data_IF_103894383856
#
_entry.id   IF_103894383856
#
_cell.length_a   1.000
_cell.length_b   1.000
_cell.length_c   1.000
_cell.angle_alpha   90.00
_cell.angle_beta   90.00
_cell.angle_gamma   90.00
#
_symmetry.space_group_name_H-M   'P 1'
#
loop_
_entity.id
_entity.type
_entity.pdbx_description
1 polymer ?
#
# COMPACT_ATOMS: atom_id res chain seq x y z
N UNK A 1 -6.77 -16.58 -1.33
CA UNK A 1 -8.24 -17.24 -1.03
C UNK A 1 -7.95 -18.49 -0.24
N UNK A 2 -8.93 -18.54 1.06
CA UNK A 2 -8.61 -19.76 1.53
C UNK A 2 -8.83 -21.24 0.56
N UNK A 3 -8.17 -22.45 1.08
CA UNK A 3 -9.26 -23.26 0.00
C UNK A 3 -7.83 -24.15 0.17
N UNK A 4 -7.58 -25.19 -0.80
CA UNK A 4 -6.59 -26.09 -1.15
C UNK A 4 -6.15 -26.03 -2.47
N UNK A 5 -4.72 -26.32 -1.86
CA UNK A 5 -3.53 -26.23 -3.15
C UNK A 5 -3.64 -27.70 -3.89
N UNK A 6 -3.69 -27.98 -4.78
CA UNK A 6 -3.79 -29.04 -5.43
C UNK A 6 -2.75 -29.62 -6.35
N UNK A 7 -1.77 -30.36 -6.74
CA UNK A 7 -1.43 -31.12 -7.67
C UNK A 7 -1.91 -31.85 -8.60
N UNK A 8 -1.62 -31.58 -10.02
CA UNK A 8 -1.83 -32.15 -11.20
C UNK A 8 -3.53 -32.72 -11.31
N UNK A 9 -4.34 -33.16 -12.18
CA UNK A 9 -6.01 -33.44 -12.08
C UNK A 9 -6.13 -34.25 -11.05
N UNK A 10 -7.43 -33.87 -10.58
CA UNK A 10 -8.58 -34.36 -9.22
C UNK A 10 -9.08 -35.60 -10.02
N UNK A 11 -9.81 -36.58 -8.93
CA UNK A 11 -9.70 -36.33 -7.74
C UNK A 11 -8.55 -36.23 -6.70
N UNK A 12 -8.34 -35.61 -5.84
CA UNK A 12 -6.61 -35.63 -4.81
C UNK A 12 -6.99 -36.26 -3.88
N UNK A 13 -5.95 -36.51 -3.15
CA UNK A 13 -5.56 -37.21 -2.02
C UNK A 13 -5.54 -35.95 -0.67
N UNK A 14 -6.57 -36.07 0.31
CA UNK A 14 -6.28 -34.81 1.10
C UNK A 14 -4.99 -35.13 2.43
N UNK A 15 -3.95 -34.66 2.40
CA UNK A 15 -2.79 -34.67 2.88
C UNK A 15 -3.74 -34.16 4.44
N UNK A 16 -3.30 -34.69 5.72
CA UNK A 16 -3.66 -33.75 6.92
C UNK A 16 -2.85 -33.26 8.13
N UNK A 17 -1.72 -32.94 7.53
CA UNK A 17 -0.15 -32.65 7.65
C UNK A 17 -0.41 -30.81 8.43
N UNK A 18 -1.55 -30.56 9.10
CA UNK A 18 -1.79 -29.61 9.53
C UNK A 18 -2.25 -27.89 8.36
N UNK A 19 -1.59 -28.20 7.34
CA UNK A 19 -1.96 -27.28 6.26
C UNK A 19 -0.97 -26.08 6.48
N UNK A 20 -1.36 -25.15 5.40
CA UNK A 20 -0.18 -24.04 4.82
C UNK A 20 -0.53 -23.42 5.25
N UNK A 21 0.13 -21.96 5.77
CA UNK A 21 -0.46 -20.89 7.00
C UNK A 21 0.21 -19.83 6.42
N UNK A 22 0.16 -18.62 5.71
CA UNK A 22 0.70 -17.13 5.83
C UNK A 22 1.86 -17.13 6.77
N UNK A 23 3.07 -16.52 6.39
CA UNK A 23 4.10 -16.24 7.19
C UNK A 23 5.22 -17.03 7.83
N UNK A 24 4.79 -18.74 7.61
CA UNK A 24 5.54 -19.42 7.40
C UNK A 24 6.22 -19.97 6.51
N UNK A 25 7.43 -21.23 6.68
CA UNK A 25 8.61 -21.35 5.68
C UNK A 25 8.16 -21.97 4.98
N UNK A 26 8.54 -22.24 3.63
CA UNK A 26 8.45 -22.81 2.71
C UNK A 26 7.94 -24.01 3.06
N UNK A 27 7.12 -24.67 2.28
CA UNK A 27 6.38 -25.82 2.80
C UNK A 27 7.03 -26.78 1.45
N UNK A 28 6.99 -27.93 2.19
CA UNK A 28 7.31 -29.19 1.31
C UNK A 28 6.64 -29.47 -0.04
N UNK A 29 7.32 -29.75 -1.23
CA UNK A 29 6.74 -30.26 -2.32
C UNK A 29 5.16 -30.82 -1.93
N UNK A 30 4.20 -30.87 -3.11
CA UNK A 30 3.26 -31.11 -3.30
C UNK A 30 2.98 -32.44 -4.44
N UNK A 31 2.83 -33.72 -3.48
CA UNK A 31 3.18 -34.62 -4.95
C UNK A 31 1.72 -34.65 -5.81
N UNK A 32 1.79 -35.12 -7.19
CA UNK A 32 0.79 -35.26 -8.00
C UNK A 32 -0.23 -36.13 -7.26
N UNK A 33 -1.59 -35.54 -7.46
CA UNK A 33 -2.24 -36.48 -7.02
C UNK A 33 -2.83 -36.08 -5.64
N UNK A 34 -2.30 -35.13 -4.62
CA UNK A 34 -2.60 -34.89 -3.32
C UNK A 34 -2.89 -33.17 -3.63
N UNK A 35 -3.91 -33.08 -2.74
CA UNK A 35 -4.43 -31.54 -2.16
C UNK A 35 -4.00 -31.33 -0.13
N UNK A 36 -3.58 -30.10 -0.08
CA UNK A 36 -3.24 -30.04 0.75
C UNK A 36 -3.92 -28.14 1.35
N UNK A 37 -4.80 -27.80 2.60
CA UNK A 37 -5.03 -26.94 3.50
C UNK A 37 -4.36 -25.86 3.04
N UNK A 38 -4.69 -24.33 2.20
CA UNK A 38 -4.17 -23.58 2.30
C UNK A 38 -4.48 -22.24 2.45
N UNK A 39 -4.20 -21.43 3.37
CA UNK A 39 -4.50 -19.96 3.55
C UNK A 39 -3.96 -19.22 2.61
N UNK A 40 -5.07 -17.76 2.47
CA UNK A 40 -4.53 -16.53 1.63
C UNK A 40 -3.08 -16.29 2.49
N UNK A 41 -2.03 -15.72 1.04
CA UNK A 41 -1.08 -15.21 1.28
C UNK A 41 0.05 -16.19 1.71
N UNK A 42 -0.58 -17.60 1.89
CA UNK A 42 0.92 -18.33 1.99
C UNK A 42 1.88 -18.88 0.74
N UNK A 43 2.98 -19.21 1.31
CA UNK A 43 3.70 -19.89 0.10
C UNK A 43 3.10 -21.09 -0.89
N UNK A 44 2.91 -21.08 -2.14
CA UNK A 44 2.61 -22.45 -2.72
C UNK A 44 3.62 -22.70 -2.53
N UNK A 45 3.40 -24.74 -2.49
CA UNK A 45 4.43 -25.57 -2.79
C UNK A 45 5.16 -25.69 -4.06
N UNK A 46 6.30 -26.18 -4.18
CA UNK A 46 6.00 -26.72 -5.48
C UNK A 46 5.47 -28.01 -6.20
N UNK A 47 5.37 -28.22 -7.46
CA UNK A 47 3.95 -28.75 -8.01
C UNK A 47 3.45 -28.17 -7.80
N UNK A 48 2.37 -27.62 -7.22
CA UNK A 48 1.03 -27.06 -7.10
C UNK A 48 0.39 -26.09 -8.20
N UNK A 49 -0.22 -27.19 -9.32
CA UNK A 49 -0.96 -27.17 -10.84
C UNK A 49 -2.04 -25.77 -9.98
N UNK A 50 -2.82 -25.58 -9.30
CA UNK A 50 -4.14 -24.51 -8.89
C UNK A 50 -3.99 -24.64 -7.26
N UNK A 51 -5.23 -23.61 -6.87
CA UNK A 51 -5.93 -23.48 -5.80
C UNK A 51 -7.36 -23.04 -5.98
N UNK A 52 -8.00 -24.14 -5.28
CA UNK A 52 -8.80 -24.16 -5.44
C UNK A 52 -9.76 -23.62 -3.46
N UNK A 53 -10.51 -22.45 -3.97
CA UNK A 53 -10.94 -22.12 -3.14
C UNK A 53 -11.96 -22.89 -2.18
N UNK A 54 -12.11 -22.90 -0.92
CA UNK A 54 -13.01 -23.82 0.01
C UNK A 54 -14.55 -24.03 -0.11
N UNK A 55 -14.88 -22.67 -0.88
CA UNK A 55 -16.90 -22.60 -1.57
C UNK A 55 -16.93 -22.95 -2.31
N UNK A 56 -15.59 -23.77 -3.07
CA UNK A 56 -15.68 -24.34 -4.96
C UNK A 56 -14.86 -26.18 -4.38
N UNK A 57 -14.73 -26.40 -3.31
CA UNK A 57 -14.33 -27.52 -2.93
C UNK A 57 -15.23 -28.80 -2.47
N UNK A 58 -15.22 -29.61 -2.88
CA UNK A 58 -15.67 -30.41 -1.51
C UNK A 58 -15.07 -31.67 -0.88
N UNK A 59 -14.70 -31.87 0.28
CA UNK A 59 -13.67 -32.71 0.74
C UNK A 59 -14.56 -33.89 1.41
N UNK A 60 -14.34 -35.06 1.25
CA UNK A 60 -15.01 -36.30 0.90
C UNK A 60 -14.60 -37.30 2.34
N UNK A 61 -14.26 -36.67 3.52
CA UNK A 61 -14.00 -37.20 4.62
C UNK A 61 -13.53 -38.98 4.98
N UNK A 62 -14.49 -39.40 4.54
CA UNK A 62 -14.71 -40.98 4.55
C UNK A 62 -13.49 -41.66 3.77
N UNK A 63 -13.43 -41.20 2.41
CA UNK A 63 -12.41 -41.82 1.27
C UNK A 63 -11.28 -40.41 1.32
N UNK A 64 -11.26 -39.47 2.42
CA UNK A 64 -9.69 -38.90 2.41
C UNK A 64 -9.38 -38.28 0.84
N UNK A 65 -10.96 -37.78 0.16
CA UNK A 65 -10.41 -37.42 -1.48
C UNK A 65 -11.11 -35.71 -1.25
N UNK A 66 -10.46 -35.24 -2.10
CA UNK A 66 -11.17 -33.92 -2.27
C UNK A 66 -11.54 -33.95 -3.91
N UNK A 67 -12.55 -32.85 -4.42
CA UNK A 67 -13.38 -32.78 -5.50
C UNK A 67 -13.18 -31.06 -5.89
N UNK A 68 -13.60 -30.74 -6.71
CA UNK A 68 -13.36 -29.34 -6.86
C UNK A 68 -14.87 -29.69 -7.95
N UNK A 69 -15.69 -28.19 -7.35
CA UNK A 69 -17.18 -27.61 -8.16
C UNK A 69 -16.42 -27.27 -9.47
N UNK A 70 -16.79 -28.15 -10.60
CA UNK A 70 -16.04 -27.56 -11.81
C UNK A 70 -14.93 -27.99 -12.36
N UNK A 71 -14.75 -26.82 -13.28
CA UNK A 71 -13.04 -27.22 -13.88
C UNK A 71 -12.04 -26.28 -13.41
N UNK A 72 -10.91 -26.71 -13.03
CA UNK A 72 -9.68 -26.36 -12.37
C UNK A 72 -8.71 -26.20 -13.45
N UNK A 73 -8.44 -24.66 -13.83
CA UNK A 73 -7.16 -23.90 -14.85
C UNK A 73 -5.93 -23.99 -14.16
N UNK A 74 -4.82 -24.49 -15.08
CA UNK A 74 -3.39 -24.28 -14.36
C UNK A 74 -3.51 -22.61 -13.77
N UNK A 75 -2.90 -22.99 -12.68
CA UNK A 75 -2.42 -21.67 -11.85
C UNK A 75 -3.74 -20.71 -11.50
N UNK A 76 -4.57 -21.45 -11.70
CA UNK A 76 -5.89 -20.79 -11.00
C UNK A 76 -5.86 -20.44 -9.54
N UNK A 77 -5.96 -18.93 -9.13
CA UNK A 77 -6.36 -18.48 -7.77
C UNK A 77 -4.70 -18.19 -7.26
N UNK A 78 -3.40 -18.59 -8.03
CA UNK A 78 -2.11 -18.51 -7.80
C UNK A 78 -1.70 -17.46 -8.18
N UNK A 79 -0.51 -16.69 -6.98
CA UNK A 79 -0.22 -14.88 -7.22
C UNK A 79 0.91 -15.30 -7.69
N UNK A 80 1.85 -15.03 -8.74
CA UNK A 80 3.00 -15.30 -9.49
C UNK A 80 4.31 -13.99 -8.69
N UNK A 81 5.10 -14.97 -8.14
CA UNK A 81 6.35 -13.39 -8.13
C UNK A 81 6.31 -12.72 -8.51
N UNK A 82 6.39 -11.15 -8.36
CA UNK A 82 6.59 -10.18 -8.94
C UNK A 82 5.18 -9.97 -9.90
N UNK A 83 4.05 -10.27 -9.77
CA UNK A 83 2.88 -10.15 -10.55
C UNK A 83 2.60 -8.39 -10.31
N UNK A 84 2.62 -7.76 -8.53
CA UNK A 84 2.37 -6.44 -8.69
C UNK A 84 3.81 -5.50 -9.42
N UNK A 85 5.18 -5.47 -9.13
CA UNK A 85 5.82 -5.30 -9.66
C UNK A 85 7.32 -5.86 -9.87
N UNK A 86 8.13 -5.75 -10.31
CA UNK A 86 9.26 -6.61 -10.60
C UNK A 86 10.69 -5.55 -9.96
N UNK A 87 11.32 -6.11 -9.41
CA UNK A 87 12.80 -5.90 -8.49
C UNK A 87 13.46 -4.99 -9.93
N UNK A 88 13.87 -3.55 -9.62
CA UNK A 88 14.52 -2.90 -10.55
C UNK A 88 13.39 -1.95 -11.19
N UNK A 89 12.27 -2.13 -11.20
CA UNK A 89 11.02 -1.06 -11.80
C UNK A 89 10.62 -0.05 -11.06
N UNK A 90 10.84 0.94 -11.84
CA UNK A 90 10.09 2.58 -11.78
C UNK A 90 9.08 2.70 -11.18
N UNK A 91 8.96 2.86 -9.50
CA UNK A 91 7.44 2.44 -9.24
C UNK A 91 6.99 4.18 -8.89
N UNK A 92 7.59 4.84 -8.90
CA UNK A 92 7.09 6.21 -8.93
C UNK A 92 8.27 7.47 -9.56
N UNK A 93 7.89 7.96 -10.36
CA UNK A 93 9.00 9.58 -10.62
C UNK A 93 9.53 10.06 -9.66
N UNK A 94 10.54 10.56 -9.58
CA UNK A 94 11.26 11.89 -8.86
C UNK A 94 10.29 12.89 -9.19
N UNK A 95 10.02 13.88 -7.76
CA UNK A 95 9.07 15.12 -7.46
C UNK A 95 7.67 14.21 -7.39
N UNK A 96 7.37 12.71 -7.68
CA UNK A 96 6.08 12.80 -6.91
C UNK A 96 5.52 13.22 -5.37
N UNK A 97 4.75 14.02 -4.98
CA UNK A 97 4.05 14.32 -3.51
C UNK A 97 3.71 13.02 -2.94
N UNK A 98 4.49 12.94 -1.96
CA UNK A 98 4.21 11.88 -0.91
C UNK A 98 2.90 11.86 -0.24
N UNK A 99 1.70 11.18 -0.74
CA UNK A 99 0.93 11.04 0.00
C UNK A 99 0.48 9.59 0.61
N UNK A 100 -0.34 9.14 1.46
CA UNK A 100 -0.67 8.01 1.99
C UNK A 100 -0.31 7.14 1.06
N UNK A 101 -0.80 6.89 -0.38
CA UNK A 101 -0.82 5.66 -1.09
C UNK A 101 0.71 5.68 -1.46
N UNK A 102 1.68 6.73 -1.64
CA UNK A 102 2.67 6.76 -1.78
C UNK A 102 3.42 5.92 -0.48
N UNK A 103 3.38 6.18 0.68
CA UNK A 103 3.66 5.53 1.89
C UNK A 103 3.60 4.36 1.85
N UNK A 104 2.41 3.63 1.58
CA UNK A 104 2.00 2.79 1.19
C UNK A 104 2.41 1.65 0.62
N UNK A 105 2.98 1.80 -0.96
CA UNK A 105 3.84 1.61 -1.72
C UNK A 105 4.95 1.74 -0.88
N UNK A 106 5.89 2.24 -0.56
CA UNK A 106 7.41 2.20 -0.31
C UNK A 106 7.30 1.39 0.58
N UNK A 107 6.63 0.90 1.34
CA UNK A 107 6.35 0.26 2.75
C UNK A 107 6.26 -0.98 2.31
N UNK A 108 5.46 -1.39 1.13
CA UNK A 108 5.37 -2.76 0.34
C UNK A 108 6.55 -2.96 -0.37
N UNK A 109 7.86 -2.12 -0.37
CA UNK A 109 8.34 -2.42 -1.42
C UNK A 109 9.84 -2.38 -0.46
N UNK A 110 9.31 -1.97 0.69
CA UNK A 110 10.60 -2.71 1.57
C UNK A 110 11.32 -1.22 2.04
N UNK A 111 10.61 0.33 1.95
CA UNK A 111 12.11 1.28 2.40
C UNK A 111 10.90 1.92 3.67
N UNK A 112 12.37 1.63 4.60
CA UNK A 112 11.70 2.47 6.17
C UNK A 112 11.85 4.02 5.85
N UNK A 113 12.25 4.77 5.11
CA UNK A 113 12.28 5.91 4.75
C UNK A 113 12.54 6.07 2.61
N UNK A 114 12.06 7.45 2.67
CA UNK A 114 11.84 8.07 1.44
C UNK A 114 12.91 9.25 1.28
N UNK A 115 13.88 9.28 0.36
CA UNK A 115 14.01 10.49 0.32
C UNK A 115 13.57 11.70 -0.48
N UNK A 116 13.27 12.65 0.45
CA UNK A 116 12.14 13.83 0.54
C UNK A 116 13.07 15.55 0.02
N UNK A 117 12.86 15.94 -1.15
CA UNK A 117 12.92 17.24 -1.24
C UNK A 117 12.74 18.13 0.20
N UNK A 118 13.60 18.87 0.94
CA UNK A 118 12.45 19.30 2.16
C UNK A 118 12.02 20.80 1.44
N UNK A 119 11.43 21.14 2.57
CA UNK A 119 10.40 22.15 2.11
C UNK A 119 11.15 23.31 2.40
N UNK A 120 10.29 24.53 1.31
CA UNK A 120 11.19 25.61 0.97
C UNK A 120 10.87 26.64 2.10
N UNK A 121 11.79 27.45 2.52
CA UNK A 121 11.73 28.68 3.50
C UNK A 121 11.15 29.55 3.15
N UNK A 122 10.12 30.36 3.70
CA UNK A 122 9.75 31.51 2.79
C UNK A 122 9.67 32.33 4.58
N UNK A 123 10.05 33.69 4.16
CA UNK A 123 10.41 34.69 4.93
C UNK A 123 9.03 35.76 4.17
N UNK A 124 8.31 36.08 5.06
CA UNK A 124 6.99 37.40 4.35
C UNK A 124 7.61 38.79 5.19
N UNK A 125 7.35 39.80 4.42
CA UNK A 125 8.06 40.95 4.63
C UNK A 125 6.45 41.91 4.35
N UNK A 126 5.97 42.73 5.04
CA UNK A 126 4.74 43.24 5.03
C UNK A 126 5.35 45.13 5.08
N UNK A 127 5.49 45.83 4.39
CA UNK A 127 5.68 47.20 4.14
C UNK A 127 4.18 48.37 3.80
N UNK A 128 4.12 49.04 4.19
CA UNK A 128 3.67 50.41 4.42
C UNK A 128 3.00 50.79 5.95
N UNK A 129 3.67 51.91 6.05
CA UNK A 129 3.28 52.76 7.36
C UNK A 129 1.84 53.03 7.59
N UNK A 130 1.16 52.69 6.54
CA UNK A 130 -0.53 52.64 6.54
C UNK A 130 -1.21 51.53 7.26
N UNK A 131 -0.50 50.99 7.45
CA UNK A 131 -1.16 49.28 7.83
C UNK A 131 -1.12 49.09 9.40
N UNK A 132 -2.47 48.89 9.59
CA UNK A 132 -3.20 48.96 11.46
C UNK A 132 -2.83 47.02 11.40
N UNK A 133 -2.49 46.78 12.68
CA UNK A 133 -2.48 45.40 12.91
C UNK A 133 -3.80 44.94 13.68
N UNK A 134 -4.16 46.15 14.27
CA UNK A 134 -5.65 46.02 14.93
C UNK A 134 -6.51 47.03 14.94
N UNK A 135 -7.71 47.18 15.63
CA UNK A 135 -8.72 48.00 15.41
C UNK A 135 -9.67 47.77 14.11
N UNK A 136 -10.64 49.10 13.81
CA UNK A 136 -10.32 49.54 12.75
C UNK A 136 -9.95 50.35 11.84
N UNK A 137 -10.06 50.52 10.48
CA UNK A 137 -9.64 51.61 9.51
C UNK A 137 -9.70 52.96 10.12
N UNK A 138 -9.31 54.17 10.20
CA UNK A 138 -8.84 55.43 10.80
C UNK A 138 -8.14 56.41 9.99
N UNK A 139 -8.40 57.29 10.18
CA UNK A 139 -7.29 59.19 9.80
C UNK A 139 -5.82 58.59 8.38
N UNK A 140 -6.78 57.89 7.72
CA UNK A 140 -6.07 57.17 6.68
C UNK A 140 -4.71 55.84 6.59
N UNK A 141 -5.30 55.21 7.53
CA UNK A 141 -4.57 53.84 7.88
C UNK A 141 -5.44 52.76 7.65
N UNK A 142 -4.99 51.80 7.14
CA UNK A 142 -6.39 50.49 6.78
C UNK A 142 -5.57 49.18 7.13
N UNK A 143 -6.34 48.34 7.49
CA UNK A 143 -5.85 47.29 7.82
C UNK A 143 -5.47 46.04 7.49
N UNK A 144 -4.30 45.64 8.10
CA UNK A 144 -3.50 44.53 6.76
C UNK A 144 -4.56 43.64 6.73
N UNK A 145 -4.94 43.11 5.74
CA UNK A 145 -5.82 41.84 5.71
C UNK A 145 -4.89 40.81 4.86
N UNK A 146 -3.92 40.92 4.68
CA UNK A 146 -2.78 40.04 4.26
C UNK A 146 -1.82 38.99 4.93
N UNK A 147 -1.37 40.06 5.72
CA UNK A 147 -0.40 39.39 6.64
C UNK A 147 -0.83 38.10 7.10
N UNK A 148 -1.85 38.50 8.08
CA UNK A 148 -2.66 37.18 8.62
C UNK A 148 -3.16 35.71 7.65
N UNK A 149 -3.09 36.05 6.44
CA UNK A 149 -3.53 34.87 5.84
C UNK A 149 -2.53 34.38 4.81
N UNK A 150 -1.39 35.01 4.71
CA UNK A 150 -0.15 34.69 3.73
C UNK A 150 0.47 33.57 4.83
N UNK A 151 0.66 33.70 5.81
CA UNK A 151 1.03 32.65 6.90
C UNK A 151 0.66 31.27 6.73
N UNK A 152 -1.02 30.91 6.80
CA UNK A 152 -1.28 30.12 6.56
C UNK A 152 -1.42 29.50 5.07
N UNK A 153 -2.23 30.17 4.39
CA UNK A 153 -1.57 29.93 3.02
C UNK A 153 -0.35 29.33 2.13
N UNK A 154 0.85 29.66 2.64
CA UNK A 154 2.39 29.34 2.17
C UNK A 154 2.47 27.80 3.11
N UNK A 155 1.96 27.95 4.44
CA UNK A 155 2.17 26.24 4.97
C UNK A 155 1.05 25.46 4.15
N UNK A 156 -0.06 25.76 3.99
CA UNK A 156 -1.20 24.76 3.15
C UNK A 156 -0.16 24.22 1.85
N UNK A 157 0.46 25.43 1.37
CA UNK A 157 0.98 25.06 -0.03
C UNK A 157 2.37 23.85 -0.07
N UNK A 158 3.01 23.49 1.34
CA UNK A 158 4.09 22.96 1.65
C UNK A 158 5.45 23.34 2.37
N UNK A 159 5.26 24.98 2.13
CA UNK A 159 6.40 25.51 2.75
C UNK A 159 6.58 25.73 4.27
N UNK A 160 7.60 25.95 4.75
CA UNK A 160 7.86 26.44 6.32
C UNK A 160 7.89 27.90 6.09
N UNK A 161 7.21 28.60 6.94
CA UNK A 161 7.06 30.24 6.64
C UNK A 161 7.45 30.78 8.10
N UNK A 162 8.36 31.89 8.36
CA UNK A 162 8.47 32.54 8.62
C UNK A 162 7.13 33.59 9.79
N UNK A 163 7.36 34.01 11.11
CA UNK A 163 6.41 35.22 11.00
C UNK A 163 7.04 36.28 10.33
N UNK A 164 5.89 36.95 9.89
CA UNK A 164 5.59 38.37 8.89
C UNK A 164 6.60 39.59 9.63
N UNK A 165 7.90 40.03 9.09
CA UNK A 165 8.22 41.03 9.53
C UNK A 165 7.48 42.24 9.01
N UNK A 166 7.19 43.52 10.10
CA UNK A 166 6.76 44.71 9.72
C UNK A 166 8.26 45.29 9.53
N UNK A 167 7.87 45.80 8.02
CA UNK A 167 9.15 47.31 7.52
C UNK A 167 8.20 48.35 7.61
N UNK A 168 8.79 49.42 7.85
CA UNK A 168 8.48 50.79 7.73
C UNK A 168 8.94 51.16 6.10
N UNK A 169 8.40 52.19 5.76
CA UNK A 169 8.85 52.53 3.86
C UNK A 169 10.14 53.74 3.77
#
# INVERSE_FOLDING_TARGET
MDGWAVAGPGPWNIRRDGGILAGHDAPAPLPDGDAVRIATGARIPAEVTAVIRSEHAHADEAKGLLYAQGHVSQGQDIRPRGQECRSGEHLLPAGTVVTPAVLGLAAAAGYDALPVRPRPRVDVLVLGDELLTEGLPHDGLIRDALGPMIGPWVRALGADVSAPRRLGD
#
